data_IF_553739357020
#
_entry.id   IF_553739357020
#
_cell.length_a   1.000
_cell.length_b   1.000
_cell.length_c   1.000
_cell.angle_alpha   90.00
_cell.angle_beta   90.00
_cell.angle_gamma   90.00
#
_symmetry.space_group_name_H-M   'P 1'
#
loop_
_entity.id
_entity.type
_entity.pdbx_description
1 polymer ?
#
# COMPACT_ATOMS: atom_id res chain seq x y z
N UNK A 1 -25.71 -14.23 -8.05
CA UNK A 1 -25.43 -13.78 -7.76
C UNK A 1 -25.08 -13.45 -7.24
N UNK A 2 -25.00 -12.88 -7.04
CA UNK A 2 -24.68 -11.77 -6.60
C UNK A 2 -24.85 -11.79 -5.19
N UNK A 3 -25.26 -12.47 -5.40
CA UNK A 3 -25.87 -13.00 -3.68
C UNK A 3 -24.34 -13.55 -2.56
N UNK A 4 -23.65 -13.92 -3.46
CA UNK A 4 -22.77 -14.41 -2.49
C UNK A 4 -21.97 -13.60 -2.54
N UNK A 5 -21.73 -12.38 -3.17
CA UNK A 5 -20.93 -11.27 -3.56
C UNK A 5 -21.12 -10.87 -2.18
N UNK A 6 -22.55 -10.61 -1.84
CA UNK A 6 -22.48 -9.48 -0.80
C UNK A 6 -22.59 -10.27 0.59
N UNK A 7 -22.37 -11.40 0.81
CA UNK A 7 -21.66 -12.34 1.82
C UNK A 7 -20.20 -11.87 1.90
N UNK A 8 -19.36 -11.76 0.63
CA UNK A 8 -18.10 -11.77 1.04
C UNK A 8 -17.85 -10.72 1.91
N UNK A 9 -17.05 -10.89 2.91
CA UNK A 9 -16.57 -9.11 3.22
C UNK A 9 -15.05 -9.44 2.93
N UNK A 10 -15.31 -7.51 3.29
CA UNK A 10 -13.83 -7.01 2.42
C UNK A 10 -12.61 -6.98 2.48
N UNK A 11 -11.48 -7.05 2.37
CA UNK A 11 -10.25 -7.38 2.99
C UNK A 11 -9.64 -6.16 3.21
N UNK A 12 -9.06 -5.89 4.16
CA UNK A 12 -8.25 -4.68 5.23
C UNK A 12 -6.83 -4.74 5.03
N UNK A 13 -6.44 -3.27 4.71
CA UNK A 13 -4.92 -3.36 4.71
C UNK A 13 -4.37 -1.95 5.65
N UNK A 14 -3.12 -1.98 5.52
CA UNK A 14 -2.75 -0.93 6.35
C UNK A 14 -1.49 -0.68 5.86
N UNK A 15 -1.03 0.06 4.97
CA UNK A 15 -0.18 0.69 4.21
C UNK A 15 0.30 2.21 4.26
N UNK A 16 1.80 2.31 4.04
CA UNK A 16 2.10 3.60 3.65
C UNK A 16 2.46 3.68 2.01
N UNK A 17 2.71 4.98 1.50
CA UNK A 17 3.01 5.24 0.25
C UNK A 17 3.40 6.65 0.06
N UNK A 18 4.07 6.76 -1.48
CA UNK A 18 4.79 7.83 -1.51
C UNK A 18 4.03 8.49 -2.99
N UNK A 19 3.87 9.51 -2.82
CA UNK A 19 2.97 9.98 -4.37
C UNK A 19 3.60 10.88 -4.99
N UNK A 20 4.30 10.68 -5.92
CA UNK A 20 5.03 12.11 -6.47
C UNK A 20 4.68 12.58 -8.36
N UNK A 21 5.06 13.17 -8.94
CA UNK A 21 4.57 13.63 -9.99
C UNK A 21 5.11 12.67 -10.94
N UNK A 22 6.24 12.36 -10.95
CA UNK A 22 6.83 11.80 -12.22
C UNK A 22 7.52 10.60 -12.37
N UNK A 23 7.58 9.86 -13.32
CA UNK A 23 8.29 8.79 -12.98
C UNK A 23 9.79 8.73 -12.49
N UNK A 24 10.58 10.28 -13.41
CA UNK A 24 12.05 9.78 -12.74
C UNK A 24 12.29 10.01 -11.35
N UNK A 25 11.35 10.86 -10.49
CA UNK A 25 10.88 10.84 -9.94
C UNK A 25 10.92 9.54 -8.38
N UNK A 26 10.12 8.80 -8.91
CA UNK A 26 9.95 7.30 -8.42
C UNK A 26 10.76 6.94 -8.69
N UNK A 27 11.51 6.63 -9.87
CA UNK A 27 12.48 5.50 -10.14
C UNK A 27 13.79 5.91 -8.63
N UNK A 28 14.23 7.07 -8.64
CA UNK A 28 14.90 7.64 -7.72
C UNK A 28 14.98 7.49 -6.25
N UNK A 29 13.51 7.78 -5.84
CA UNK A 29 13.07 7.18 -4.52
C UNK A 29 13.36 5.78 -4.65
N UNK A 30 13.06 4.94 -5.20
CA UNK A 30 12.94 3.18 -5.24
C UNK A 30 14.81 2.97 -5.39
N UNK A 31 15.76 3.94 -6.05
CA UNK A 31 17.19 3.22 -5.72
C UNK A 31 17.48 3.63 -4.80
N UNK A 32 17.03 4.85 -4.00
CA UNK A 32 17.42 4.54 -2.76
C UNK A 32 17.05 4.05 -1.64
N UNK A 33 15.67 3.38 -1.73
CA UNK A 33 14.69 2.43 -0.98
C UNK A 33 15.80 1.11 -0.98
N UNK A 34 16.40 0.33 -2.33
CA UNK A 34 17.08 -0.68 -2.18
C UNK A 34 18.37 -0.26 -2.04
N UNK A 35 19.13 0.90 -2.04
CA UNK A 35 20.46 0.52 -1.47
C UNK A 35 20.29 0.93 0.16
N UNK A 36 18.88 0.90 0.76
CA UNK A 36 19.23 1.33 2.22
C UNK A 36 19.19 0.23 3.19
N UNK A 37 20.05 0.13 4.03
CA UNK A 37 20.33 -0.64 5.52
C UNK A 37 18.64 -1.32 6.14
N UNK A 38 18.28 0.25 5.60
CA UNK A 38 17.25 -0.04 6.79
C UNK A 38 15.52 0.74 6.32
N UNK A 39 15.30 -0.11 5.19
CA UNK A 39 14.36 0.56 4.30
C UNK A 39 13.02 1.16 4.55
N UNK A 40 12.61 0.31 5.75
CA UNK A 40 11.01 1.23 6.21
C UNK A 40 11.82 2.40 6.79
N UNK A 41 12.58 3.07 7.11
CA UNK A 41 13.25 4.27 7.96
C UNK A 41 13.23 5.25 6.80
N UNK A 42 14.08 4.53 5.85
CA UNK A 42 14.22 5.47 4.47
C UNK A 42 12.79 5.97 3.88
N UNK A 43 12.13 4.75 4.36
CA UNK A 43 10.58 5.17 3.36
C UNK A 43 9.68 6.04 4.21
N UNK A 44 9.56 6.27 5.54
CA UNK A 44 9.04 7.04 5.83
C UNK A 44 9.66 8.69 5.57
N UNK A 45 11.13 8.85 6.05
CA UNK A 45 12.08 9.93 5.77
C UNK A 45 11.17 10.65 4.41
N UNK A 46 11.71 9.32 2.79
CA UNK A 46 11.24 10.03 1.97
C UNK A 46 10.35 10.17 1.81
N UNK A 47 9.22 10.18 2.54
CA UNK A 47 7.71 10.11 2.42
C UNK A 47 7.71 11.84 2.67
N UNK A 48 8.43 11.75 4.21
CA UNK A 48 7.89 13.21 4.72
C UNK A 48 8.63 14.81 3.64
N UNK A 49 9.78 14.03 3.27
CA UNK A 49 10.46 14.58 2.07
C UNK A 49 9.79 14.84 0.51
N UNK A 50 9.17 13.71 0.51
CA UNK A 50 8.98 14.12 -1.39
C UNK A 50 7.50 13.86 -1.54
N UNK A 51 6.82 12.89 -0.85
CA UNK A 51 5.69 12.41 -1.27
C UNK A 51 4.66 14.00 -1.17
N UNK A 52 3.43 14.10 -2.03
CA UNK A 52 2.88 14.78 -2.78
C UNK A 52 1.84 14.62 -1.84
N UNK A 53 1.19 13.50 -0.89
CA UNK A 53 -0.25 13.40 -0.21
C UNK A 53 0.29 13.56 1.19
N UNK A 54 -1.12 13.85 1.65
CA UNK A 54 -0.76 14.61 3.03
C UNK A 54 -0.75 13.72 3.93
N UNK A 55 -0.32 12.59 3.31
CA UNK A 55 0.35 11.36 4.58
C UNK A 55 1.54 11.27 4.63
N UNK A 56 1.99 12.15 3.64
CA UNK A 56 3.58 12.14 3.77
C UNK A 56 4.31 12.80 5.23
N UNK A 57 3.16 13.97 5.85
CA UNK A 57 3.71 14.01 6.55
C UNK A 57 4.13 12.95 8.48
N UNK A 58 3.53 11.91 8.19
CA UNK A 58 3.04 10.75 8.97
C UNK A 58 4.04 9.19 8.49
N UNK A 59 4.84 9.68 7.66
CA UNK A 59 6.15 9.30 7.02
C UNK A 59 5.30 8.02 5.60
N UNK A 60 4.43 8.98 4.81
CA UNK A 60 3.34 7.76 3.98
C UNK A 60 2.23 7.31 4.59
N UNK A 61 1.66 6.91 5.69
CA UNK A 61 1.58 6.18 6.41
C UNK A 61 -0.45 6.65 6.15
N UNK A 62 -0.83 5.88 5.26
CA UNK A 62 -2.60 6.13 5.22
C UNK A 62 -3.19 5.21 5.97
N UNK A 63 -2.83 4.93 7.08
CA UNK A 63 -3.48 3.40 8.41
C UNK A 63 -4.14 2.85 7.08
N UNK A 64 -5.32 2.41 7.82
CA UNK A 64 -5.68 1.19 7.24
C UNK A 64 -7.25 1.45 6.18
N UNK A 65 -7.12 0.87 5.13
CA UNK A 65 -8.28 0.82 4.36
C UNK A 65 -8.96 -0.37 3.89
N UNK A 66 -10.44 0.13 3.73
CA UNK A 66 -10.76 -1.41 3.12
C UNK A 66 -11.01 -1.41 1.75
N UNK A 67 -11.03 -2.81 1.51
CA UNK A 67 -11.13 -2.81 -0.07
C UNK A 67 -12.03 -2.54 -1.28
N UNK A 68 -12.12 -1.52 -1.68
CA UNK A 68 -12.74 -0.80 -2.11
C UNK A 68 -12.42 0.76 -2.19
N UNK A 69 -11.72 1.31 -1.23
CA UNK A 69 -12.06 2.69 -0.86
C UNK A 69 -11.24 3.61 -1.67
N UNK A 70 -10.06 2.81 -2.28
CA UNK A 70 -8.82 3.35 -3.09
C UNK A 70 -8.89 3.14 -4.74
N UNK A 71 -8.29 3.60 -5.63
CA UNK A 71 -8.23 3.46 -6.51
C UNK A 71 -7.74 1.90 -7.33
N UNK A 72 -8.64 1.60 -7.68
CA UNK A 72 -8.56 0.09 -8.30
C UNK A 72 -6.76 -0.24 -8.83
N UNK A 73 -5.81 0.29 -9.36
CA UNK A 73 -4.73 -0.17 -9.70
C UNK A 73 -3.85 0.15 -8.21
N UNK A 74 -4.47 1.41 -7.65
CA UNK A 74 -2.95 0.99 -6.17
C UNK A 74 -3.86 -0.04 -5.26
N UNK A 75 -4.92 -0.36 -5.21
CA UNK A 75 -5.85 -1.78 -4.54
C UNK A 75 -4.57 -2.74 -5.15
N UNK A 76 -4.65 -3.28 -6.32
CA UNK A 76 -4.51 -4.07 -6.92
C UNK A 76 -3.11 -4.47 -6.69
N UNK A 77 -2.34 -3.37 -6.35
CA UNK A 77 -0.57 -3.24 -6.44
C UNK A 77 -0.28 -4.14 -4.64
N UNK A 78 -1.65 -3.47 -3.72
CA UNK A 78 -1.74 -3.62 -2.32
C UNK A 78 -1.76 -5.29 -2.21
N UNK A 79 -2.79 -5.65 -3.09
CA UNK A 79 -3.17 -7.02 -2.90
C UNK A 79 -2.12 -8.23 -2.76
N UNK A 80 -1.47 -7.71 -4.37
CA UNK A 80 -0.64 -8.26 -4.55
C UNK A 80 0.79 -8.63 -3.98
N UNK A 81 1.15 -7.57 -3.09
CA UNK A 81 2.36 -7.02 -2.24
C UNK A 81 2.76 -8.13 -1.52
N UNK A 82 4.15 -8.15 -0.97
CA UNK A 82 4.88 -8.86 0.21
C UNK A 82 4.67 -8.07 1.26
N UNK A 83 4.58 -8.64 2.95
CA UNK A 83 4.23 -7.51 3.28
C UNK A 83 5.33 -7.12 4.15
N UNK A 84 5.60 -6.11 4.59
CA UNK A 84 6.71 -5.62 5.30
C UNK A 84 7.76 -5.47 4.69
N UNK A 85 8.06 -5.54 3.61
CA UNK A 85 8.84 -5.36 2.50
C UNK A 85 9.56 -3.77 2.21
N UNK A 86 10.31 -3.66 1.59
CA UNK A 86 10.50 -2.57 0.43
C UNK A 86 9.33 -2.65 -0.68
N UNK A 87 8.88 -1.43 -1.85
CA UNK A 87 8.12 -1.86 -2.93
C UNK A 87 9.14 -2.11 -4.29
N UNK A 88 8.80 -3.03 -4.57
CA UNK A 88 9.53 -3.58 -5.97
C UNK A 88 9.66 -2.39 -7.15
N UNK A 89 8.84 -1.71 -7.42
CA UNK A 89 8.38 -0.73 -7.94
C UNK A 89 7.74 0.17 -7.59
N UNK A 90 6.89 1.22 -8.41
CA UNK A 90 6.34 1.85 -8.36
C UNK A 90 4.87 1.66 -9.33
N UNK A 91 4.17 2.17 -9.14
CA UNK A 91 2.88 2.05 -9.83
C UNK A 91 2.26 3.39 -10.22
N UNK A 92 1.58 3.75 -11.22
CA UNK A 92 0.88 4.72 -11.84
C UNK A 92 -0.89 4.70 -11.67
N UNK A 93 -1.60 5.96 -11.11
CA UNK A 93 -2.81 5.99 -11.55
C UNK A 93 -3.02 7.54 -11.74
N UNK A 94 -4.39 7.54 -11.52
CA UNK A 94 -4.43 9.48 -11.83
C UNK A 94 -4.28 10.41 -11.26
N UNK A 95 -3.51 9.52 -9.79
CA UNK A 95 -2.81 10.84 -8.63
C UNK A 95 -1.32 11.52 -9.32
N UNK A 96 -0.43 9.98 -9.69
CA UNK A 96 0.86 10.18 -9.88
C UNK A 96 1.45 8.80 -9.89
N UNK A 97 2.51 8.65 -10.04
CA UNK A 97 3.43 7.42 -9.19
C UNK A 97 3.22 6.93 -7.91
N UNK A 98 2.99 5.82 -7.52
CA UNK A 98 2.93 5.26 -6.20
C UNK A 98 4.28 4.26 -5.94
N UNK A 99 4.63 4.66 -4.84
CA UNK A 99 5.55 3.80 -3.97
C UNK A 99 5.36 3.29 -3.11
N UNK A 100 4.60 1.87 -2.85
CA UNK A 100 3.68 1.30 -1.74
C UNK A 100 4.16 0.00 -0.78
N UNK A 101 4.33 0.62 0.71
CA UNK A 101 4.40 -0.39 1.52
C UNK A 101 3.77 -1.00 2.47
N UNK A 102 3.30 -2.60 2.16
CA UNK A 102 2.16 -2.63 3.05
C UNK A 102 2.84 -3.61 4.22
N UNK A 103 2.31 -3.24 5.39
CA UNK A 103 2.44 -3.70 6.46
C UNK A 103 1.70 -5.05 6.85
N UNK A 104 0.46 -4.70 6.42
CA UNK A 104 -0.26 -6.00 6.92
C UNK A 104 -1.74 -5.86 6.01
N UNK A 105 -2.44 -6.96 5.69
CA UNK A 105 -3.02 -7.49 5.12
C UNK A 105 -4.32 -8.28 6.27
N UNK A 106 -5.60 -7.83 6.37
CA UNK A 106 -6.49 -9.23 6.79
C UNK A 106 -7.32 -9.30 6.05
N UNK A 107 -7.31 -10.86 6.16
CA UNK A 107 -8.65 -11.19 5.37
C UNK A 107 -10.04 -11.49 6.31
N UNK A 108 -11.00 -11.29 5.31
CA UNK A 108 -11.96 -11.52 6.02
C UNK A 108 -12.43 -12.74 6.55
N UNK A 109 -12.72 -12.99 7.88
CA UNK A 109 -12.98 -14.47 8.50
C UNK A 109 -14.20 -14.68 8.43
N UNK A 110 -14.41 -15.54 7.24
CA UNK A 110 -15.60 -16.12 7.33
C UNK A 110 -15.85 -16.98 7.96
N UNK A 111 -16.93 -17.24 8.02
CA UNK A 111 -16.98 -17.78 9.01
C UNK A 111 -16.66 -18.30 10.09
N UNK A 112 -15.90 -18.16 9.90
CA UNK A 112 -15.18 -18.55 10.96
C UNK A 112 -14.57 -19.04 11.56
N UNK A 113 -14.31 -18.44 11.77
CA UNK A 113 -13.27 -19.30 12.52
C UNK A 113 -14.31 -20.42 12.92
N UNK A 114 -15.33 -20.77 12.67
CA UNK A 114 -15.92 -21.58 13.22
C UNK A 114 -15.43 -22.78 12.79
N UNK A 115 -14.72 -22.36 12.11
CA UNK A 115 -14.19 -23.72 11.43
C UNK A 115 -14.01 -24.31 12.44
N UNK A 116 -13.66 -24.57 13.40
CA UNK A 116 -13.10 -24.78 13.92
C UNK A 116 -13.40 -25.49 14.26
N UNK A 117 -13.63 -25.99 13.92
CA UNK A 117 -14.19 -26.76 14.80
C UNK A 117 -13.89 -27.18 14.37
#
# INVERSE_FOLDING_TARGET
>A
MRRHDRRRKPRKAHVRHILVASKPDAKAILDELQSSKKPLRSFKKLAKKHSNCPSGRKGGDLGEFVEGQMVQDFEEAVWSSSLETLPEGYIKTQFGYHLIWVHSITLPEENGGRTKI
#
